data_IF_582198698145
#
_entry.id   IF_582198698145
#
_cell.length_a   1.000
_cell.length_b   1.000
_cell.length_c   1.000
_cell.angle_alpha   90.00
_cell.angle_beta   90.00
_cell.angle_gamma   90.00
#
_symmetry.space_group_name_H-M   'P 1'
#
loop_
_entity.id
_entity.type
_entity.pdbx_description
1 polymer ?
#
# COMPACT_ATOMS: atom_id res chain seq x y z
N UNK A 1 35.69 -37.22 -3.62
CA UNK A 1 35.32 -36.26 -2.35
C UNK A 1 35.59 -34.72 -3.42
N UNK A 2 34.81 -33.80 -3.10
CA UNK A 2 34.96 -32.29 -3.93
C UNK A 2 36.32 -31.66 -3.01
N UNK A 3 37.02 -30.91 -4.21
CA UNK A 3 38.20 -30.35 -3.67
C UNK A 3 37.92 -29.11 -2.65
N UNK A 4 38.76 -29.01 -1.72
CA UNK A 4 38.66 -27.72 -0.76
C UNK A 4 37.78 -26.66 -1.33
N UNK A 5 39.26 -26.40 -2.81
CA UNK A 5 38.84 -25.16 -3.53
C UNK A 5 37.28 -25.40 -3.96
N UNK A 6 36.56 -26.51 -4.30
CA UNK A 6 35.34 -26.26 -5.08
C UNK A 6 34.08 -26.07 -3.50
N UNK A 7 34.66 -26.30 -2.33
CA UNK A 7 33.91 -25.79 -0.94
C UNK A 7 33.87 -24.28 -0.93
N UNK A 8 35.09 -24.27 -1.21
CA UNK A 8 35.31 -22.38 -0.57
C UNK A 8 34.65 -21.41 -1.92
N UNK A 9 34.36 -22.15 -2.50
CA UNK A 9 33.98 -21.19 -3.79
C UNK A 9 32.40 -21.66 -3.60
N UNK A 10 31.95 -22.80 -3.37
CA UNK A 10 30.33 -22.63 -3.19
C UNK A 10 30.20 -22.12 -1.76
N UNK A 11 30.86 -22.32 -0.62
CA UNK A 11 30.77 -20.94 0.31
C UNK A 11 30.61 -19.43 0.17
N UNK A 12 31.21 -18.78 -0.91
CA UNK A 12 31.36 -17.88 -1.26
C UNK A 12 30.32 -17.55 -2.01
N UNK A 13 29.92 -18.56 -2.99
CA UNK A 13 28.61 -18.81 -3.95
C UNK A 13 27.41 -18.32 -3.01
N UNK A 14 27.27 -18.47 -1.97
CA UNK A 14 26.08 -18.72 -0.92
C UNK A 14 26.02 -17.50 -0.25
N UNK A 15 27.32 -17.05 0.58
CA UNK A 15 27.40 -15.50 0.59
C UNK A 15 26.92 -14.45 -0.02
N UNK A 16 27.15 -14.76 -1.34
CA UNK A 16 26.75 -13.32 -2.62
C UNK A 16 25.09 -14.16 -2.33
N UNK A 17 24.81 -14.67 -2.72
CA UNK A 17 23.08 -15.02 -2.47
C UNK A 17 22.75 -14.66 -1.94
N UNK A 18 23.20 -14.54 -0.65
CA UNK A 18 22.23 -14.03 0.87
C UNK A 18 22.53 -12.61 0.83
N UNK A 19 23.71 -12.46 0.39
CA UNK A 19 23.60 -10.67 0.00
C UNK A 19 22.81 -10.27 -0.87
N UNK A 20 22.33 -10.79 -2.23
CA UNK A 20 21.51 -10.68 -3.23
C UNK A 20 20.28 -10.89 -2.61
N UNK A 21 19.80 -12.04 -1.88
CA UNK A 21 18.44 -12.22 -1.72
C UNK A 21 18.19 -10.70 -0.43
N UNK A 22 19.25 -10.63 0.41
CA UNK A 22 18.92 -9.62 1.64
C UNK A 22 18.74 -7.83 0.81
N UNK A 23 19.27 -7.74 -0.52
CA UNK A 23 19.34 -6.77 -1.58
C UNK A 23 17.89 -6.98 -1.90
N UNK A 24 17.63 -7.81 -2.39
CA UNK A 24 16.15 -7.87 -3.40
C UNK A 24 14.96 -7.63 -2.46
N UNK A 25 15.06 -8.24 -1.26
CA UNK A 25 13.67 -7.96 0.03
C UNK A 25 14.22 -6.26 0.79
N UNK A 26 15.62 -5.51 0.21
CA UNK A 26 15.31 -3.95 0.38
C UNK A 26 14.66 -2.91 -0.83
N UNK A 27 14.78 -3.42 -2.08
CA UNK A 27 14.63 -2.89 -3.05
C UNK A 27 13.68 -3.33 -3.90
N UNK A 28 12.23 -4.04 -4.17
CA UNK A 28 11.33 -4.20 -5.20
C UNK A 28 10.44 -3.18 -5.03
N UNK A 29 10.42 -2.07 -6.62
CA UNK A 29 9.79 -0.85 -6.61
C UNK A 29 8.78 -1.07 -6.07
N UNK A 30 7.95 -2.05 -6.44
CA UNK A 30 6.59 -2.23 -6.15
C UNK A 30 6.38 -2.27 -5.03
N UNK A 31 7.03 -2.93 -4.08
CA UNK A 31 6.77 -2.96 -2.54
C UNK A 31 7.11 -1.55 -1.81
N UNK A 32 7.92 -0.72 -1.90
CA UNK A 32 7.75 0.46 -1.67
C UNK A 32 6.86 1.53 -2.30
N UNK A 33 6.08 1.01 -3.44
CA UNK A 33 5.16 2.00 -3.96
C UNK A 33 3.66 1.18 -3.36
N UNK A 34 3.55 0.39 -3.09
CA UNK A 34 2.89 -0.74 -2.26
C UNK A 34 2.37 0.48 -0.78
N UNK A 35 3.57 0.51 -0.26
CA UNK A 35 4.25 1.03 1.36
C UNK A 35 3.47 2.07 1.58
N UNK A 36 4.45 3.07 -0.18
CA UNK A 36 3.75 4.56 -0.26
C UNK A 36 2.14 4.55 -0.13
N UNK A 37 1.30 4.26 -0.61
CA UNK A 37 -0.20 4.11 -1.17
C UNK A 37 -0.81 4.07 0.17
N UNK A 38 -0.52 2.77 1.14
CA UNK A 38 -0.85 2.44 2.04
C UNK A 38 -0.27 3.73 3.59
N UNK A 39 0.69 4.13 3.40
CA UNK A 39 0.78 5.70 4.35
C UNK A 39 0.19 6.55 3.76
N UNK A 40 -0.50 6.60 2.62
CA UNK A 40 -1.01 7.85 1.62
C UNK A 40 -2.65 7.03 2.13
N UNK A 41 -2.92 6.57 2.60
CA UNK A 41 -4.43 6.07 3.01
C UNK A 41 -4.70 6.17 4.33
N UNK A 42 -3.66 5.79 5.17
CA UNK A 42 -3.45 5.84 6.51
C UNK A 42 -3.14 7.48 7.24
N UNK A 43 -2.79 8.53 6.70
CA UNK A 43 -2.81 9.87 6.42
C UNK A 43 -4.27 10.42 6.02
N UNK A 44 -4.09 10.20 5.24
CA UNK A 44 -5.78 10.80 4.71
C UNK A 44 -6.83 10.29 5.60
N UNK A 45 -7.26 9.15 5.59
CA UNK A 45 -8.06 8.97 7.01
C UNK A 45 -8.03 9.24 7.80
N UNK A 46 -6.49 9.78 8.99
CA UNK A 46 -6.19 10.31 9.91
C UNK A 46 -6.73 11.95 9.82
N UNK A 47 -6.55 12.60 9.10
CA UNK A 47 -6.72 13.84 8.71
C UNK A 47 -8.32 14.13 8.24
N UNK A 48 -8.76 13.10 7.81
CA UNK A 48 -10.52 12.93 7.41
C UNK A 48 -11.12 12.74 8.90
N UNK A 49 -10.78 11.67 9.94
CA UNK A 49 -11.11 11.57 11.09
C UNK A 49 -11.52 13.32 12.29
N UNK A 50 -10.20 13.49 11.83
CA UNK A 50 -10.19 14.76 12.56
C UNK A 50 -10.62 16.28 12.07
N UNK A 51 -10.97 15.98 10.27
CA UNK A 51 -11.86 16.97 10.37
C UNK A 51 -13.62 16.84 10.46
N UNK A 52 -14.07 15.67 10.65
CA UNK A 52 -15.32 15.35 10.94
C UNK A 52 -15.94 15.58 12.14
N UNK A 53 -14.32 15.14 13.38
CA UNK A 53 -14.72 15.18 14.66
C UNK A 53 -15.02 17.10 15.29
N UNK A 54 -13.85 17.69 14.21
CA UNK A 54 -14.17 19.14 14.50
C UNK A 54 -15.18 19.84 13.74
N UNK A 55 -15.28 19.39 13.15
CA UNK A 55 -16.70 19.46 12.04
C UNK A 55 -17.80 19.18 12.93
N UNK A 56 -17.74 18.16 13.62
CA UNK A 56 -19.11 17.67 14.87
C UNK A 56 -19.45 17.99 16.06
N UNK A 57 -17.91 18.83 16.42
CA UNK A 57 -17.93 19.84 17.56
C UNK A 57 -18.71 21.20 17.19
N UNK A 58 -17.95 21.68 15.94
CA UNK A 58 -18.81 23.11 16.18
C UNK A 58 -20.25 22.97 15.76
N UNK A 59 -20.50 21.79 15.00
CA UNK A 59 -21.97 21.83 14.96
C UNK A 59 -22.79 21.43 15.96
N UNK A 60 -22.37 20.67 17.41
CA UNK A 60 -22.61 20.34 18.76
C UNK A 60 -22.71 21.71 19.70
N UNK A 61 -22.51 22.45 18.99
CA UNK A 61 -21.97 23.54 19.73
C UNK A 61 -23.16 24.17 20.46
N UNK A 62 -23.30 24.07 21.83
CA UNK A 62 -24.52 24.41 22.85
C UNK A 62 -26.09 23.48 22.68
N UNK A 63 -25.63 22.68 21.65
CA UNK A 63 -26.35 21.10 22.04
C UNK A 63 -25.59 20.27 22.50
N UNK A 64 -26.20 19.64 23.67
CA UNK A 64 -25.96 18.64 24.89
C UNK A 64 -26.75 17.28 24.38
N UNK A 65 -26.22 16.09 24.96
CA UNK A 65 -27.49 15.16 25.04
C UNK A 65 -28.46 15.52 26.38
N UNK A 66 -28.01 16.24 26.77
CA UNK A 66 -29.68 16.99 28.22
C UNK A 66 -29.88 18.09 27.61
N UNK A 67 -29.87 18.88 27.12
CA UNK A 67 -30.14 20.01 26.49
C UNK A 67 -31.16 19.67 25.20
N UNK A 68 -30.89 19.00 24.43
CA UNK A 68 -31.01 18.29 23.27
C UNK A 68 -31.00 17.30 22.75
N UNK A 69 -31.60 16.21 23.24
CA UNK A 69 -30.91 14.29 22.75
C UNK A 69 -31.80 14.10 21.22
N UNK A 70 -32.35 14.23 21.65
CA UNK A 70 -32.32 14.19 19.24
C UNK A 70 -32.03 14.66 18.91
N UNK A 71 -31.81 15.94 18.64
CA UNK A 71 -30.33 16.88 18.19
C UNK A 71 -29.45 16.42 18.07
N UNK A 72 -29.02 15.97 19.52
CA UNK A 72 -27.51 15.36 19.54
C UNK A 72 -27.34 14.28 18.93
N UNK A 73 -28.41 13.13 19.04
CA UNK A 73 -28.53 11.93 18.04
C UNK A 73 -28.22 12.18 16.78
N UNK A 74 -29.06 13.11 16.40
CA UNK A 74 -29.17 13.57 14.90
C UNK A 74 -27.61 13.20 13.89
N UNK A 75 -27.40 14.84 14.90
CA UNK A 75 -26.10 15.27 14.36
C UNK A 75 -25.13 13.73 14.79
N UNK A 76 -25.00 13.19 15.38
CA UNK A 76 -23.96 12.25 15.84
C UNK A 76 -24.20 11.04 14.53
N UNK A 77 -25.25 10.68 14.10
CA UNK A 77 -25.62 9.79 13.26
C UNK A 77 -25.18 10.26 11.79
N UNK A 78 -25.87 11.38 11.84
CA UNK A 78 -24.92 12.31 10.60
C UNK A 78 -23.62 12.04 10.26
N UNK A 79 -22.38 12.02 11.17
CA UNK A 79 -21.32 11.94 10.87
C UNK A 79 -20.69 10.32 11.10
N UNK A 80 -21.46 9.74 12.15
CA UNK A 80 -21.12 7.97 11.71
C UNK A 80 -21.65 7.50 9.96
N UNK A 81 -22.36 8.42 9.55
CA UNK A 81 -22.55 8.02 7.71
C UNK A 81 -21.65 8.76 7.27
N UNK A 82 -21.58 9.96 7.61
CA UNK A 82 -20.15 10.62 6.47
C UNK A 82 -19.16 9.71 6.53
N UNK A 83 -18.85 9.38 8.19
CA UNK A 83 -17.35 8.81 8.13
C UNK A 83 -17.64 7.30 7.55
N UNK A 84 -18.30 6.64 6.90
CA UNK A 84 -18.50 5.16 6.58
C UNK A 84 -18.39 5.48 5.37
N UNK A 85 -19.11 6.23 4.61
CA UNK A 85 -19.33 7.34 3.36
C UNK A 85 -17.80 7.61 2.70
N UNK A 86 -17.12 8.35 3.44
CA UNK A 86 -15.80 9.25 3.03
C UNK A 86 -14.77 7.99 3.09
N UNK A 87 -14.63 6.94 3.84
CA UNK A 87 -14.04 5.87 4.08
C UNK A 87 -14.02 4.94 2.93
N UNK A 88 -15.19 4.20 2.66
CA UNK A 88 -15.42 3.47 1.53
C UNK A 88 -14.94 4.62 0.30
N UNK A 89 -14.98 5.61 -0.03
CA UNK A 89 -14.52 6.50 -1.10
C UNK A 89 -12.74 6.56 -0.81
N UNK A 90 -11.71 6.20 -0.11
CA UNK A 90 -10.91 6.48 0.71
C UNK A 90 -10.25 5.24 -0.03
N UNK A 91 -11.27 3.93 0.39
CA UNK A 91 -10.86 2.47 0.29
C UNK A 91 -10.73 2.34 -1.43
N UNK A 92 -11.86 3.01 -2.01
CA UNK A 92 -12.00 2.68 -3.07
C UNK A 92 -10.90 3.35 -4.10
N UNK A 93 -10.48 4.61 -3.79
CA UNK A 93 -8.97 5.43 -4.13
C UNK A 93 -7.99 4.61 -4.17
N UNK A 94 -7.96 4.02 -2.74
CA UNK A 94 -6.75 3.16 -2.83
C UNK A 94 -6.45 1.67 -3.48
N UNK A 95 -7.59 0.74 -3.61
CA UNK A 95 -8.03 -0.22 -4.79
C UNK A 95 -7.53 0.02 -5.69
N UNK A 96 -8.20 1.31 -6.37
CA UNK A 96 -7.76 1.99 -7.96
C UNK A 96 -6.08 1.69 -7.92
N UNK A 97 -5.76 2.78 -7.11
CA UNK A 97 -3.66 2.87 -7.30
C UNK A 97 -3.47 1.34 -6.84
N UNK A 98 -4.07 0.25 -6.31
CA UNK A 98 -2.89 -0.70 -6.31
C UNK A 98 -3.74 -1.88 -7.38
N UNK A 99 -4.77 -1.64 -8.16
CA UNK A 99 -4.61 -1.62 -9.38
C UNK A 99 -3.65 -1.52 -10.85
N UNK A 100 -3.58 0.26 -10.37
CA UNK A 100 -2.60 0.36 -11.88
C UNK A 100 -1.42 0.18 -11.33
N UNK A 101 -1.20 -0.02 -10.15
CA UNK A 101 0.06 -0.94 -9.64
C UNK A 101 0.58 -2.25 -10.54
N UNK A 102 -0.12 -2.96 -10.09
CA UNK A 102 -0.68 -4.16 -10.63
C UNK A 102 -0.81 -4.36 -12.02
N UNK A 103 -1.27 -3.51 -12.86
CA UNK A 103 -1.46 -3.20 -14.08
C UNK A 103 -0.15 -2.91 -14.73
N UNK A 104 0.79 -2.32 -13.92
CA UNK A 104 2.21 -1.62 -14.57
C UNK A 104 2.85 -2.82 -14.56
N UNK A 105 3.48 -3.50 -13.00
CA UNK A 105 4.33 -4.67 -13.52
C UNK A 105 3.46 -5.69 -14.21
N UNK A 106 2.24 -6.14 -14.35
CA UNK A 106 1.89 -6.99 -15.41
C UNK A 106 2.44 -6.93 -16.89
N UNK A 107 2.46 -5.48 -17.37
CA UNK A 107 3.15 -4.81 -18.19
C UNK A 107 4.63 -5.05 -18.67
N UNK A 108 5.31 -4.15 -17.45
CA UNK A 108 6.50 -4.91 -17.13
C UNK A 108 7.25 -6.50 -16.98
N UNK A 109 6.70 -7.17 -16.70
CA UNK A 109 6.95 -8.50 -17.39
C UNK A 109 6.48 -9.29 -18.37
N UNK A 110 5.34 -8.66 -19.25
CA UNK A 110 5.36 -8.87 -20.12
C UNK A 110 6.22 -8.62 -21.36
N UNK A 111 7.23 -6.89 -21.23
CA UNK A 111 8.17 -6.47 -21.95
C UNK A 111 9.09 -7.12 -21.39
N UNK A 112 9.14 -7.80 -20.38
CA UNK A 112 11.13 -8.99 -19.78
C UNK A 112 10.88 -9.99 -20.82
N UNK A 113 9.39 -10.41 -20.73
CA UNK A 113 9.28 -12.10 -21.54
C UNK A 113 9.80 -11.56 -22.67
N UNK A 114 9.25 -10.43 -23.74
CA UNK A 114 8.98 -10.23 -25.11
C UNK A 114 10.56 -10.65 -25.10
N UNK A 115 11.72 -9.72 -24.78
CA UNK A 115 12.94 -9.55 -24.41
C UNK A 115 14.08 -10.72 -24.41
N UNK A 116 13.62 -10.99 -23.74
CA UNK A 116 13.99 -12.61 -23.77
C UNK A 116 13.94 -13.28 -24.47
N UNK A 117 12.54 -13.48 -24.74
CA UNK A 117 12.10 -14.47 -26.00
C UNK A 117 12.85 -14.02 -27.75
N UNK A 118 13.07 -12.18 -27.61
CA UNK A 118 14.12 -12.03 -28.86
C UNK A 118 15.46 -12.23 -28.79
N UNK A 119 15.83 -12.39 -27.24
CA UNK A 119 17.05 -12.83 -27.23
C UNK A 119 17.71 -14.24 -27.27
N UNK A 120 16.78 -15.01 -27.01
CA UNK A 120 17.40 -15.91 -27.19
C UNK A 120 16.55 -16.96 -28.56
N UNK A 121 15.96 -16.27 -29.12
CA UNK A 121 15.83 -16.70 -30.76
C UNK A 121 16.92 -15.85 -31.53
N UNK A 122 17.88 -14.99 -30.82
CA UNK A 122 18.98 -14.68 -31.79
C UNK A 122 19.80 -15.08 -31.80
N UNK A 123 20.32 -15.82 -30.22
CA UNK A 123 21.16 -17.18 -30.25
C UNK A 123 21.06 -18.57 -30.47
N UNK A 124 20.16 -18.92 -30.63
CA UNK A 124 20.10 -19.59 -32.32
C UNK A 124 20.40 -19.59 -33.36
#
# INVERSE_FOLDING_TARGET
MPSLQALEDALKLEDTFQKLEKNSEKEYPGVLELKAIEAAFQREAKEMKTRNAKSRLEELRGITKKSSPIEYKRIGDKYVLRGVEENLKLMNIKNKKIDELNENARMLRAKLNDRIEKTVNRAE
#
